data_IF_578355068295
#
_entry.id   IF_578355068295
#
_cell.length_a   1.000
_cell.length_b   1.000
_cell.length_c   1.000
_cell.angle_alpha   90.00
_cell.angle_beta   90.00
_cell.angle_gamma   90.00
#
_symmetry.space_group_name_H-M   'P 1'
#
loop_
_entity.id
_entity.type
_entity.pdbx_description
1 polymer ?
#
# COMPACT_ATOMS: atom_id res chain seq x y z
N UNK A 1 -8.47 58.48 -23.24
CA UNK A 1 -7.95 57.17 -24.51
C UNK A 1 -7.03 56.26 -24.41
N UNK A 2 -7.21 55.53 -23.70
CA UNK A 2 -6.21 53.92 -23.65
C UNK A 2 -5.11 54.28 -25.19
N UNK A 3 -4.38 53.48 -25.13
CA UNK A 3 -3.28 52.61 -24.13
C UNK A 3 -1.95 52.76 -24.33
N UNK A 4 -0.89 52.33 -23.70
CA UNK A 4 -0.21 51.13 -24.33
C UNK A 4 0.26 50.25 -22.64
N UNK A 5 0.17 49.11 -23.28
CA UNK A 5 0.15 48.23 -22.69
C UNK A 5 1.60 47.15 -23.34
N UNK A 6 2.48 46.95 -22.23
CA UNK A 6 2.95 46.27 -22.67
C UNK A 6 3.24 44.52 -21.87
N UNK A 7 3.26 43.72 -23.24
CA UNK A 7 3.02 42.17 -23.02
C UNK A 7 4.51 41.68 -22.58
N UNK A 8 4.17 41.06 -21.74
CA UNK A 8 5.38 40.07 -21.08
C UNK A 8 4.49 38.36 -21.81
N UNK A 9 5.45 37.83 -22.69
CA UNK A 9 4.48 36.10 -22.72
C UNK A 9 5.70 35.80 -21.98
N UNK A 10 4.26 35.05 -20.65
CA UNK A 10 4.57 34.26 -20.37
C UNK A 10 4.24 32.65 -21.15
N UNK A 11 5.08 31.54 -21.57
CA UNK A 11 4.77 30.39 -21.88
C UNK A 11 4.22 29.05 -20.95
N UNK A 12 2.69 29.17 -20.56
CA UNK A 12 2.91 28.65 -19.61
C UNK A 12 2.41 27.13 -20.76
N UNK A 13 3.07 26.01 -20.57
CA UNK A 13 3.20 24.84 -21.07
C UNK A 13 1.99 24.41 -20.23
N UNK A 14 0.73 24.48 -20.74
CA UNK A 14 -0.89 23.52 -20.25
C UNK A 14 0.09 22.30 -20.81
N UNK A 15 0.44 21.31 -19.59
CA UNK A 15 0.56 20.16 -19.13
C UNK A 15 -0.90 19.47 -19.64
N UNK A 16 -1.28 18.58 -20.59
CA UNK A 16 -1.99 17.61 -20.66
C UNK A 16 -1.68 16.34 -19.80
N UNK A 17 -2.72 16.13 -18.83
CA UNK A 17 -2.42 14.97 -18.29
C UNK A 17 -2.79 13.67 -19.35
N UNK A 18 -1.55 13.16 -19.98
CA UNK A 18 -1.66 11.93 -20.53
C UNK A 18 -1.97 10.76 -20.24
N UNK A 19 -3.40 10.43 -19.88
CA UNK A 19 -4.10 9.16 -19.54
C UNK A 19 -3.56 8.37 -20.46
N UNK A 20 -2.48 7.53 -19.73
CA UNK A 20 -1.96 6.33 -20.39
C UNK A 20 -3.09 5.17 -20.32
N UNK A 21 -3.66 5.10 -21.72
CA UNK A 21 -5.10 4.36 -21.70
C UNK A 21 -4.68 2.82 -21.76
N UNK A 22 -3.92 2.32 -22.10
CA UNK A 22 -3.21 0.89 -22.15
C UNK A 22 -3.44 0.40 -20.36
N UNK A 23 -3.61 1.22 -19.53
CA UNK A 23 -3.84 0.48 -18.34
C UNK A 23 -5.80 0.30 -17.80
N UNK A 24 -6.46 1.12 -18.65
CA UNK A 24 -8.01 0.43 -18.45
C UNK A 24 -8.17 -0.76 -19.15
N UNK A 25 -8.19 -1.49 -18.12
CA UNK A 25 -8.62 -3.52 -18.50
C UNK A 25 -9.93 -3.25 -18.02
N UNK A 26 -10.81 -4.08 -18.49
CA UNK A 26 -12.15 -5.21 -17.75
C UNK A 26 -11.25 -5.95 -15.91
N UNK A 27 -12.38 -5.71 -15.15
CA UNK A 27 -12.19 -6.23 -13.76
C UNK A 27 -12.27 -7.76 -13.85
N UNK A 28 -11.07 -8.04 -13.13
CA UNK A 28 -10.57 -9.64 -12.91
C UNK A 28 -11.91 -10.17 -12.76
N UNK A 29 -11.91 -11.23 -13.05
CA UNK A 29 -13.12 -12.26 -12.16
C UNK A 29 -12.28 -13.29 -11.40
N UNK A 30 -12.58 -14.00 -10.12
CA UNK A 30 -12.66 -15.09 -9.60
C UNK A 30 -12.81 -16.12 -10.12
N UNK A 31 -12.72 -17.00 -10.15
CA UNK A 31 -12.78 -18.59 -10.83
C UNK A 31 -13.18 -19.61 -9.68
N UNK A 32 -13.35 -19.61 -8.51
CA UNK A 32 -13.30 -20.30 -7.60
C UNK A 32 -12.34 -21.38 -7.36
N UNK A 33 -11.03 -21.24 -7.27
CA UNK A 33 -10.13 -22.26 -7.34
C UNK A 33 -9.81 -22.39 -5.92
N UNK A 34 -9.68 -21.14 -4.66
CA UNK A 34 -9.31 -21.18 -3.34
C UNK A 34 -10.72 -21.48 -2.66
N UNK A 35 -12.18 -21.46 -3.06
CA UNK A 35 -13.10 -22.18 -2.37
C UNK A 35 -13.11 -23.35 -1.39
N UNK A 36 -12.08 -24.73 -2.36
CA UNK A 36 -11.32 -25.59 -1.93
C UNK A 36 -11.06 -25.88 -0.70
N UNK A 37 -10.14 -24.25 -0.44
CA UNK A 37 -9.30 -24.28 1.26
C UNK A 37 -10.34 -23.97 2.08
N UNK A 38 -10.14 -24.39 3.62
CA UNK A 38 -10.61 -23.67 4.80
C UNK A 38 -10.27 -22.34 4.71
N UNK A 39 -11.31 -21.12 5.01
CA UNK A 39 -11.30 -19.97 5.33
C UNK A 39 -12.30 -19.08 5.96
N UNK A 40 -12.25 -18.15 6.44
CA UNK A 40 -13.22 -17.42 6.86
C UNK A 40 -12.36 -15.87 6.67
N UNK A 41 -13.84 -14.93 6.64
CA UNK A 41 -13.91 -13.29 6.51
C UNK A 41 -13.69 -12.71 7.85
N UNK A 42 -12.42 -12.40 8.31
CA UNK A 42 -11.91 -12.11 9.68
C UNK A 42 -12.99 -10.58 9.76
N UNK A 43 -13.52 -9.83 9.11
CA UNK A 43 -14.69 -8.82 9.35
C UNK A 43 -15.37 -8.48 7.69
N UNK A 44 -16.29 -8.48 8.17
CA UNK A 44 -17.42 -8.47 6.53
C UNK A 44 -16.55 -7.53 5.72
N UNK A 45 -16.00 -6.30 5.74
CA UNK A 45 -15.85 -6.08 4.46
C UNK A 45 -14.24 -6.14 4.19
N UNK A 46 -13.59 -6.27 5.06
CA UNK A 46 -11.80 -6.33 4.74
C UNK A 46 -11.41 -8.00 5.53
N UNK A 47 -10.47 -8.31 4.98
CA UNK A 47 -9.85 -9.49 5.87
C UNK A 47 -10.33 -10.54 5.82
N UNK A 48 -9.32 -11.63 4.78
CA UNK A 48 -9.75 -13.54 5.02
C UNK A 48 -8.12 -14.00 4.98
N UNK A 49 -8.88 -14.95 6.10
CA UNK A 49 -7.73 -16.11 6.52
C UNK A 49 -8.15 -17.03 6.28
N UNK A 50 -6.82 -18.05 5.50
CA UNK A 50 -6.91 -19.40 5.14
C UNK A 50 -6.32 -19.65 5.98
N UNK A 51 -6.98 -20.86 7.09
CA UNK A 51 -6.25 -21.64 8.52
C UNK A 51 -5.58 -22.80 7.68
N UNK A 52 -6.20 -23.75 6.58
CA UNK A 52 -5.39 -24.81 6.41
C UNK A 52 -4.89 -24.67 4.75
N UNK A 53 -4.30 -23.28 3.88
CA UNK A 53 -3.85 -23.00 2.79
C UNK A 53 -2.00 -23.15 3.15
N UNK A 54 -1.58 -23.89 2.37
CA UNK A 54 0.33 -23.44 2.41
C UNK A 54 0.75 -22.79 0.88
N UNK A 55 0.80 -21.52 1.25
CA UNK A 55 1.05 -20.76 -0.16
C UNK A 55 3.02 -21.43 -0.81
N UNK A 56 3.10 -21.41 -0.09
CA UNK A 56 4.69 -22.51 -0.56
C UNK A 56 4.41 -23.86 -1.46
N UNK A 57 3.19 -24.62 -1.24
CA UNK A 57 3.11 -25.53 -1.97
C UNK A 57 1.73 -25.29 -3.25
N UNK A 58 1.60 -24.04 -3.55
CA UNK A 58 0.90 -23.15 -4.65
C UNK A 58 1.73 -22.88 -5.06
N UNK A 59 3.04 -21.96 -4.97
CA UNK A 59 3.92 -21.69 -5.84
C UNK A 59 4.67 -22.82 -6.30
N UNK A 60 4.39 -24.26 -6.00
CA UNK A 60 5.01 -25.25 -6.57
C UNK A 60 4.07 -26.59 -7.49
N UNK A 61 3.11 -26.06 -7.05
CA UNK A 61 1.84 -26.68 -8.33
C UNK A 61 1.97 -26.70 -9.48
N UNK A 62 1.11 -27.62 -10.25
CA UNK A 62 0.82 -27.25 -11.66
C UNK A 62 0.36 -26.42 -11.98
N UNK A 63 -0.65 -26.18 -11.59
CA UNK A 63 -1.79 -25.04 -11.68
C UNK A 63 -1.49 -23.74 -10.82
N UNK A 64 -0.35 -23.67 -10.45
CA UNK A 64 0.62 -22.41 -9.92
C UNK A 64 0.07 -20.60 -10.30
N UNK A 65 0.06 -20.88 -11.34
CA UNK A 65 -0.29 -19.50 -11.95
C UNK A 65 -1.53 -19.59 -11.55
N UNK A 66 -2.66 -19.85 -12.38
CA UNK A 66 -3.77 -19.52 -11.89
C UNK A 66 -4.39 -19.46 -10.27
N UNK A 67 -3.53 -20.32 -9.43
CA UNK A 67 -3.91 -19.81 -7.96
C UNK A 67 -3.08 -18.51 -7.37
N UNK A 68 -2.23 -18.08 -8.01
CA UNK A 68 -1.51 -17.10 -7.39
C UNK A 68 -2.60 -16.09 -8.38
N UNK A 69 -2.72 -16.08 -9.15
CA UNK A 69 -3.53 -15.32 -9.81
C UNK A 69 -5.02 -15.05 -9.29
N UNK A 70 -5.67 -16.10 -8.38
CA UNK A 70 -6.81 -16.19 -8.07
C UNK A 70 -6.47 -15.22 -6.66
N UNK A 71 -5.17 -15.64 -5.95
CA UNK A 71 -5.19 -14.80 -4.35
C UNK A 71 -4.76 -13.50 -5.01
N UNK A 72 -4.23 -13.27 -5.72
CA UNK A 72 -4.15 -11.76 -6.02
C UNK A 72 -5.62 -10.80 -6.41
N UNK A 73 -6.86 -11.72 -6.92
CA UNK A 73 -7.61 -11.14 -6.68
C UNK A 73 -8.57 -11.33 -5.94
N UNK A 74 -8.33 -12.31 -4.95
CA UNK A 74 -9.03 -12.33 -3.60
C UNK A 74 -8.30 -11.07 -3.06
N UNK A 75 -7.37 -11.25 -3.13
CA UNK A 75 -6.56 -10.04 -1.70
C UNK A 75 -6.88 -8.29 -2.48
N UNK A 76 -7.53 -8.37 -3.59
CA UNK A 76 -7.63 -7.11 -4.54
C UNK A 76 -9.31 -7.03 -3.80
N UNK A 77 -10.05 -7.83 -3.72
CA UNK A 77 -11.39 -7.87 -3.36
C UNK A 77 -11.50 -7.29 -1.90
N UNK A 78 -10.42 -8.05 -1.12
CA UNK A 78 -10.61 -7.98 0.15
C UNK A 78 -9.70 -7.47 1.00
N UNK A 79 -8.96 -6.99 0.49
CA UNK A 79 -7.56 -5.96 0.96
C UNK A 79 -6.43 -6.79 1.32
N UNK A 80 -6.82 -7.35 2.12
CA UNK A 80 -5.57 -8.42 2.95
C UNK A 80 -5.85 -9.52 3.21
N UNK A 81 -5.00 -10.27 3.09
CA UNK A 81 -5.33 -12.04 3.66
C UNK A 81 -3.83 -12.43 4.44
N UNK A 82 -4.99 -13.78 5.01
CA UNK A 82 -3.43 -13.75 5.88
C UNK A 82 -3.73 -15.67 6.37
N UNK A 83 -2.24 -15.81 6.35
CA UNK A 83 -1.92 -17.30 6.54
C UNK A 83 -1.30 -17.50 7.80
N UNK A 84 -1.12 -18.67 8.77
CA UNK A 84 -0.34 -19.19 9.87
C UNK A 84 0.70 -20.38 9.48
N UNK A 85 1.66 -19.79 10.35
CA UNK A 85 2.51 -21.12 10.23
C UNK A 85 3.45 -21.35 9.05
N UNK A 86 3.96 -20.44 8.24
CA UNK A 86 4.49 -20.74 6.79
C UNK A 86 5.41 -21.21 6.52
N UNK A 87 6.29 -21.91 7.30
CA UNK A 87 7.33 -22.21 7.54
C UNK A 87 8.37 -22.42 6.30
N UNK A 88 7.49 -23.12 5.34
CA UNK A 88 8.15 -23.38 4.21
C UNK A 88 8.18 -22.43 3.15
N UNK A 89 7.66 -21.19 3.11
CA UNK A 89 8.01 -19.71 2.93
C UNK A 89 9.30 -19.48 2.77
N UNK A 90 10.53 -19.33 2.13
CA UNK A 90 11.81 -18.85 2.12
C UNK A 90 11.44 -17.50 1.71
N UNK A 91 12.86 -16.70 1.76
CA UNK A 91 12.65 -15.29 1.11
C UNK A 91 12.59 -15.23 -0.12
N UNK A 92 13.34 -16.23 -0.69
CA UNK A 92 12.90 -16.36 -2.49
C UNK A 92 12.10 -16.51 -2.98
N UNK A 93 11.16 -17.79 -2.58
CA UNK A 93 10.27 -17.85 -2.78
C UNK A 93 8.76 -16.74 -2.32
N UNK A 94 9.06 -16.07 -1.07
CA UNK A 94 8.40 -14.98 -0.77
C UNK A 94 8.44 -13.60 -1.85
N UNK A 95 9.98 -13.02 -2.69
CA UNK A 95 9.91 -12.63 -3.65
C UNK A 95 9.04 -13.00 -4.65
N UNK A 96 9.58 -14.34 -5.38
CA UNK A 96 8.80 -15.17 -6.46
C UNK A 96 7.48 -14.32 -6.33
N UNK A 97 6.45 -14.63 -5.17
CA UNK A 97 5.21 -14.46 -4.78
C UNK A 97 4.58 -13.10 -5.07
N UNK A 98 5.62 -12.35 -5.08
CA UNK A 98 5.40 -10.91 -4.88
C UNK A 98 5.59 -10.00 -6.26
N UNK A 99 6.05 -10.59 -7.05
CA UNK A 99 6.64 -10.37 -8.24
C UNK A 99 5.12 -11.14 -8.95
N UNK A 100 4.77 -12.47 -8.83
CA UNK A 100 3.93 -13.11 -9.88
C UNK A 100 2.80 -12.61 -9.07
N UNK A 101 2.10 -12.26 -8.34
CA UNK A 101 0.84 -11.64 -8.23
C UNK A 101 0.71 -9.86 -8.37
N UNK A 102 1.76 -9.26 -8.87
CA UNK A 102 1.42 -8.86 -10.03
C UNK A 102 1.68 -8.66 -11.91
N UNK A 103 2.33 -9.31 -11.51
CA UNK A 103 2.88 -10.05 -13.67
C UNK A 103 1.68 -10.39 -13.32
N UNK A 104 0.85 -11.48 -12.93
CA UNK A 104 -0.37 -12.23 -13.18
C UNK A 104 -1.76 -11.44 -13.03
N UNK A 105 -1.78 -9.97 -12.65
CA UNK A 105 -2.51 -9.30 -12.80
C UNK A 105 -2.52 -8.04 -13.34
N UNK A 106 -1.37 -8.66 -14.31
CA UNK A 106 -1.18 -7.32 -15.35
C UNK A 106 -0.80 -6.18 -14.87
N UNK A 107 0.41 -6.21 -13.60
CA UNK A 107 1.31 -4.87 -13.60
C UNK A 107 2.12 -4.70 -14.79
N UNK A 108 3.11 -3.27 -14.81
CA UNK A 108 3.80 -2.89 -16.32
C UNK A 108 4.94 -3.98 -15.72
N UNK A 109 5.48 -4.33 -17.51
CA UNK A 109 6.12 -5.07 -17.43
C UNK A 109 7.73 -4.71 -16.87
N UNK A 110 8.03 -3.46 -17.15
CA UNK A 110 8.98 -2.72 -16.40
C UNK A 110 9.13 -2.82 -15.05
N UNK A 111 7.98 -3.38 -14.32
CA UNK A 111 7.79 -3.18 -12.71
C UNK A 111 8.14 -4.61 -12.38
N UNK A 112 9.28 -4.52 -11.03
CA UNK A 112 9.66 -5.63 -10.81
C UNK A 112 9.43 -5.58 -8.93
N UNK A 113 10.09 -6.52 -8.15
CA UNK A 113 10.59 -5.80 -6.78
C UNK A 113 10.65 -4.92 -6.48
N UNK A 114 10.25 -3.99 -5.14
CA UNK A 114 11.13 -2.52 -4.84
C UNK A 114 12.50 -2.79 -3.71
N UNK A 115 13.03 -2.02 -4.38
CA UNK A 115 14.10 -1.62 -3.36
C UNK A 115 14.06 -0.25 -2.61
N UNK A 116 14.22 -0.36 -1.13
CA UNK A 116 13.77 0.56 -0.69
C UNK A 116 15.23 2.10 -0.53
N UNK A 117 14.32 3.01 0.09
CA UNK A 117 15.62 3.93 -0.40
C UNK A 117 16.39 3.93 0.16
N UNK A 118 16.61 3.42 1.12
CA UNK A 118 17.34 3.86 2.58
C UNK A 118 18.11 2.09 2.44
N UNK A 119 18.35 1.18 1.22
CA UNK A 119 18.86 0.28 1.27
C UNK A 119 20.79 0.41 1.00
N UNK A 120 21.19 1.59 0.99
CA UNK A 120 22.25 1.81 0.64
C UNK A 120 23.14 1.96 2.59
N UNK A 121 21.82 1.49 3.36
CA UNK A 121 22.95 1.86 5.10
C UNK A 121 23.15 0.06 5.10
N UNK A 122 22.93 -0.78 4.59
CA UNK A 122 22.76 -2.12 4.66
C UNK A 122 22.76 -2.99 3.09
N UNK A 123 24.22 -2.26 2.19
CA UNK A 123 24.55 -3.05 1.04
C UNK A 123 24.39 -4.44 0.87
N UNK A 124 25.15 -5.31 1.68
CA UNK A 124 25.13 -6.48 2.04
C UNK A 124 24.14 -7.85 2.05
N UNK A 125 22.95 -6.96 2.43
CA UNK A 125 21.77 -7.25 2.57
C UNK A 125 20.76 -7.91 1.56
N UNK A 126 20.05 -8.48 1.29
CA UNK A 126 19.17 -9.17 -0.17
C UNK A 126 18.22 -7.66 0.07
N UNK A 127 18.52 -6.83 -1.33
CA UNK A 127 17.69 -5.43 -1.37
C UNK A 127 16.83 -5.54 -1.81
N UNK A 128 15.79 -6.59 -2.04
CA UNK A 128 14.53 -7.20 -2.52
C UNK A 128 13.47 -7.53 -0.99
N UNK A 129 14.23 -8.21 -0.05
CA UNK A 129 13.57 -8.13 1.45
C UNK A 129 13.82 -7.08 2.18
N UNK A 130 12.70 -6.43 2.91
CA UNK A 130 13.01 -5.50 3.87
C UNK A 130 12.84 -5.80 5.50
N UNK A 131 14.17 -5.90 6.19
CA UNK A 131 13.89 -6.62 7.53
C UNK A 131 13.24 -5.75 8.40
N UNK A 132 12.27 -6.17 8.82
CA UNK A 132 11.79 -5.00 9.78
C UNK A 132 11.66 -5.29 11.22
N UNK A 133 12.51 -4.78 11.49
CA UNK A 133 13.28 -5.36 13.06
C UNK A 133 13.24 -4.31 14.45
N UNK A 134 13.31 -4.85 15.35
CA UNK A 134 13.29 -4.10 16.79
C UNK A 134 14.80 -5.02 17.49
N UNK A 135 15.22 -5.89 17.24
CA UNK A 135 16.40 -6.58 17.77
C UNK A 135 17.66 -5.58 17.88
N UNK A 136 17.98 -5.10 16.43
CA UNK A 136 18.84 -4.23 16.19
C UNK A 136 19.27 -2.94 17.03
N UNK A 137 18.35 -2.54 17.98
CA UNK A 137 18.21 -1.38 18.70
C UNK A 137 19.13 -1.82 20.11
N UNK A 138 20.14 -1.27 20.87
CA UNK A 138 20.46 -1.02 21.92
C UNK A 138 20.25 -1.28 22.91
N UNK A 139 18.72 -0.38 22.89
CA UNK A 139 17.58 -1.07 23.81
C UNK A 139 16.37 -1.22 22.99
N UNK A 140 16.04 -1.76 23.05
CA UNK A 140 14.63 -2.10 22.32
C UNK A 140 13.49 -1.29 22.51
N UNK A 141 13.33 -1.80 23.72
CA UNK A 141 12.17 -1.20 24.83
C UNK A 141 12.78 0.74 24.95
N UNK A 142 13.72 0.92 25.25
CA UNK A 142 13.65 2.49 25.34
C UNK A 142 13.52 3.09 24.06
N UNK A 143 13.98 2.60 22.42
CA UNK A 143 13.79 2.90 21.22
C UNK A 143 12.62 3.02 21.12
N UNK A 144 11.36 1.81 21.33
CA UNK A 144 9.98 2.00 21.34
C UNK A 144 9.59 2.71 21.89
N UNK A 145 9.44 3.31 23.53
CA UNK A 145 9.34 4.16 24.02
C UNK A 145 9.17 5.73 23.18
N UNK A 146 10.45 6.31 22.94
CA UNK A 146 11.06 7.57 22.62
C UNK A 146 10.73 7.54 21.26
N UNK A 147 10.72 6.52 20.16
CA UNK A 147 9.98 6.34 19.00
C UNK A 147 8.69 6.02 18.85
N UNK A 148 7.72 6.02 19.57
CA UNK A 148 6.64 5.37 19.55
C UNK A 148 6.13 7.08 19.39
N UNK A 149 4.63 7.07 17.78
CA UNK A 149 4.51 8.20 17.34
C UNK A 149 3.80 8.89 18.21
N UNK A 150 3.52 10.53 18.94
CA UNK A 150 2.58 10.92 19.79
C UNK A 150 1.16 10.66 19.21
N UNK A 151 1.39 11.05 18.03
CA UNK A 151 0.18 11.02 17.20
C UNK A 151 -0.02 9.50 16.19
N UNK A 152 -0.33 9.00 16.93
CA UNK A 152 -0.69 7.52 16.03
C UNK A 152 -1.39 7.64 14.79
N UNK A 153 -2.47 8.24 14.55
CA UNK A 153 -3.71 9.22 13.44
C UNK A 153 -2.61 9.27 12.25
N UNK A 154 -1.62 9.36 12.11
CA UNK A 154 -0.40 10.03 11.22
C UNK A 154 0.53 8.59 10.82
N UNK A 155 0.12 7.91 11.68
CA UNK A 155 0.87 6.32 11.06
C UNK A 155 0.35 5.53 10.15
N UNK A 156 -0.84 5.85 10.52
CA UNK A 156 -1.54 5.27 8.99
C UNK A 156 -1.48 5.77 7.29
N UNK A 157 -0.96 4.19 6.30
CA UNK A 157 -0.01 4.44 5.20
C UNK A 157 -0.53 3.77 4.32
N UNK A 158 -0.39 4.26 2.48
CA UNK A 158 -0.06 3.29 2.30
C UNK A 158 1.88 3.34 1.77
N UNK A 159 1.96 2.11 1.88
CA UNK A 159 3.61 1.82 1.64
C UNK A 159 3.57 2.72 0.16
N UNK A 160 5.00 3.57 0.62
CA UNK A 160 5.80 4.05 -0.55
C UNK A 160 4.52 4.96 -1.87
N UNK A 161 3.84 5.42 -1.55
CA UNK A 161 2.86 6.16 -2.25
C UNK A 161 3.87 7.90 -2.38
N UNK A 162 5.15 8.13 -2.09
CA UNK A 162 5.33 9.22 -2.79
C UNK A 162 6.40 8.60 -3.79
N UNK A 163 6.51 7.28 -4.28
CA UNK A 163 6.96 6.75 -5.44
C UNK A 163 6.60 6.92 -7.16
N UNK A 164 6.58 7.25 -7.79
CA UNK A 164 5.87 7.44 -9.16
C UNK A 164 4.70 5.99 -9.20
N UNK A 165 5.53 5.39 -9.50
CA UNK A 165 4.85 3.61 -9.30
C UNK A 165 4.89 3.01 -8.13
N UNK A 166 4.39 3.36 -7.72
CA UNK A 166 4.15 2.84 -5.60
C UNK A 166 3.89 1.26 -6.30
N UNK A 167 4.23 0.40 -5.07
CA UNK A 167 3.49 -0.94 -4.70
C UNK A 167 2.37 -1.28 -5.09
N UNK A 168 2.14 -2.22 -5.86
CA UNK A 168 0.39 -3.10 -5.79
C UNK A 168 0.61 -3.88 -4.58
N UNK A 169 1.69 -5.34 -4.98
CA UNK A 169 1.01 -6.14 -2.89
C UNK A 169 2.26 -6.13 -2.22
N UNK A 170 1.99 -6.21 -1.00
CA UNK A 170 3.25 -6.43 0.21
C UNK A 170 2.50 -7.74 1.10
N UNK A 171 4.33 -8.54 1.26
CA UNK A 171 4.14 -9.63 1.95
C UNK A 171 4.87 -9.42 3.25
N UNK A 172 4.51 -9.16 4.57
CA UNK A 172 5.05 -9.66 5.70
C UNK A 172 4.96 -10.74 6.10
N UNK A 173 6.01 -11.71 6.22
CA UNK A 173 6.18 -12.94 7.15
C UNK A 173 6.93 -12.72 8.59
N UNK A 174 6.09 -12.69 9.54
CA UNK A 174 6.99 -11.95 10.74
C UNK A 174 7.36 -13.68 11.73
N UNK A 175 8.92 -13.47 11.89
CA UNK A 175 9.72 -14.41 11.71
C UNK A 175 10.10 -14.80 13.42
N UNK A 176 9.69 -13.13 14.12
CA UNK A 176 9.83 -13.25 16.12
C UNK A 176 8.54 -12.28 16.54
N UNK A 177 8.33 -12.47 17.23
CA UNK A 177 7.50 -11.86 17.89
C UNK A 177 6.98 -11.64 19.94
N UNK A 178 6.55 -10.68 20.19
CA UNK A 178 6.46 -10.77 21.36
C UNK A 178 5.23 -11.59 22.14
N UNK A 179 5.28 -12.23 22.96
CA UNK A 179 3.90 -13.23 23.63
C UNK A 179 2.52 -12.21 23.76
N UNK A 180 2.95 -10.87 23.31
CA UNK A 180 1.85 -9.96 23.28
C UNK A 180 1.73 -8.47 22.71
N UNK A 181 1.49 -8.09 21.83
CA UNK A 181 1.42 -6.98 21.13
C UNK A 181 2.28 -7.02 20.01
N UNK A 182 2.67 -5.55 19.19
CA UNK A 182 3.29 -5.57 18.44
C UNK A 182 2.56 -6.01 16.48
N UNK A 183 1.60 -6.28 16.96
CA UNK A 183 0.29 -6.06 16.01
C UNK A 183 -0.05 -5.18 14.50
N UNK A 184 -0.78 -5.18 13.55
CA UNK A 184 -0.77 -5.09 12.38
C UNK A 184 -2.47 -4.14 12.31
N UNK A 185 -2.59 -3.21 11.83
CA UNK A 185 -3.98 -2.86 11.62
C UNK A 185 -4.12 -2.74 10.28
N UNK A 186 -5.21 -2.75 9.66
CA UNK A 186 -5.16 -2.43 8.17
C UNK A 186 -6.99 -1.81 7.77
N UNK A 187 -7.11 -0.74 6.95
CA UNK A 187 -8.20 -0.15 6.92
C UNK A 187 -8.57 0.17 5.44
N UNK A 188 -9.72 -0.38 5.08
CA UNK A 188 -10.51 -0.77 3.69
C UNK A 188 -10.59 0.98 2.97
N UNK A 189 -9.69 1.15 2.22
CA UNK A 189 -9.47 2.63 1.62
C UNK A 189 -10.96 2.62 0.19
N UNK A 190 -11.58 1.38 -0.06
CA UNK A 190 -12.63 1.16 -0.75
C UNK A 190 -13.90 1.87 0.13
N UNK A 191 -13.81 1.07 1.30
CA UNK A 191 -15.46 1.15 1.98
C UNK A 191 -14.98 2.67 2.78
N UNK A 192 -14.26 3.44 2.90
CA UNK A 192 -14.19 4.97 3.31
C UNK A 192 -14.70 5.65 1.96
N UNK A 193 -14.38 5.20 1.01
CA UNK A 193 -14.99 6.09 0.15
C UNK A 193 -16.32 5.54 -0.29
N UNK A 194 -16.84 4.49 -0.48
CA UNK A 194 -18.16 4.22 -0.59
C UNK A 194 -19.21 4.67 0.91
N UNK A 195 -18.62 5.09 1.78
CA UNK A 195 -19.34 5.85 2.93
C UNK A 195 -19.52 7.36 2.63
N UNK A 196 -18.48 7.87 1.66
CA UNK A 196 -18.49 9.53 1.24
C UNK A 196 -20.00 9.42 0.42
N UNK A 197 -20.48 10.34 0.51
CA UNK A 197 -22.09 10.91 -0.30
C UNK A 197 -21.55 11.27 -1.76
N UNK A 198 -22.56 10.48 -2.57
CA UNK A 198 -22.15 10.46 -3.97
C UNK A 198 -21.76 11.97 -4.66
N UNK A 199 -22.41 13.16 -4.04
CA UNK A 199 -21.80 14.51 -4.60
C UNK A 199 -20.51 14.53 -4.00
N UNK A 200 -20.19 14.19 -2.77
CA UNK A 200 -18.69 14.97 -2.12
C UNK A 200 -17.51 13.91 -2.84
N UNK A 201 -18.01 12.58 -3.23
CA UNK A 201 -17.12 11.88 -4.05
C UNK A 201 -17.03 12.66 -5.30
N UNK A 202 -17.72 13.18 -6.83
CA UNK A 202 -17.59 13.36 -7.70
C UNK A 202 -17.04 14.87 -7.49
N UNK A 203 -16.77 15.83 -5.78
CA UNK A 203 -15.97 16.37 -6.07
C UNK A 203 -14.45 16.25 -5.74
N UNK A 204 -14.33 14.94 -4.95
CA UNK A 204 -12.96 14.49 -5.00
C UNK A 204 -12.42 13.48 -6.18
N UNK A 205 -13.41 13.18 -7.07
CA UNK A 205 -13.00 12.21 -8.31
C UNK A 205 -11.62 12.92 -9.37
N UNK A 206 -11.84 14.52 -9.10
CA UNK A 206 -10.73 15.52 -10.16
C UNK A 206 -9.59 15.63 -9.34
N UNK A 207 -9.29 15.77 -8.14
CA UNK A 207 -8.35 16.25 -7.14
C UNK A 207 -7.12 15.54 -7.28
N UNK A 208 -6.35 16.11 -7.46
CA UNK A 208 -4.91 15.19 -7.11
C UNK A 208 -3.94 16.09 -5.46
N UNK A 209 -3.28 14.86 -5.28
CA UNK A 209 -2.51 15.12 -4.24
C UNK A 209 -1.19 15.11 -4.22
N UNK A 210 -0.34 15.91 -3.92
CA UNK A 210 1.11 15.76 -3.29
C UNK A 210 1.72 14.39 -2.33
N UNK A 211 2.38 13.72 -2.41
CA UNK A 211 2.88 12.82 -1.47
C UNK A 211 4.30 13.34 -1.61
N UNK A 212 5.08 12.91 -0.64
CA UNK A 212 6.17 12.91 0.14
C UNK A 212 6.78 12.02 0.92
N UNK A 213 8.11 11.85 0.78
CA UNK A 213 9.02 11.02 1.89
C UNK A 213 10.09 11.74 2.52
N UNK A 214 9.80 12.88 3.37
CA UNK A 214 10.81 14.08 3.58
C UNK A 214 11.53 13.37 4.60
N UNK A 215 11.27 12.60 5.69
CA UNK A 215 11.84 11.97 6.75
C UNK A 215 13.69 11.12 5.92
N UNK A 216 13.03 10.49 5.16
CA UNK A 216 14.47 9.54 4.54
C UNK A 216 15.52 9.76 4.22
N UNK A 217 15.18 11.03 3.13
CA UNK A 217 17.16 12.46 3.11
C UNK A 217 17.60 12.37 4.62
N UNK A 218 16.58 13.11 5.41
CA UNK A 218 16.74 13.76 6.30
C UNK A 218 17.89 12.67 6.99
N UNK A 219 17.06 11.01 7.79
CA UNK A 219 17.65 9.75 7.87
C UNK A 219 19.00 9.85 7.52
N UNK A 220 18.90 9.69 5.82
CA UNK A 220 20.02 9.55 5.46
C UNK A 220 21.78 9.96 5.47
N UNK A 221 20.98 11.31 5.46
CA UNK A 221 22.06 12.75 5.98
C UNK A 221 22.34 12.34 7.91
N UNK A 222 21.68 12.24 8.46
CA UNK A 222 21.62 12.33 10.32
C UNK A 222 22.87 10.95 10.10
N UNK A 223 22.86 10.01 9.74
CA UNK A 223 23.54 8.63 9.67
C UNK A 223 24.59 8.54 9.28
N UNK A 224 24.95 9.66 8.36
CA UNK A 224 26.12 9.68 7.14
C UNK A 224 25.98 8.68 5.84
N UNK A 225 25.15 8.73 5.37
CA UNK A 225 25.06 7.65 4.19
C UNK A 225 23.97 8.17 3.19
N UNK A 226 24.22 7.95 1.65
CA UNK A 226 23.44 8.36 0.58
C UNK A 226 22.43 7.25 0.38
N UNK A 227 21.13 7.75 -0.03
CA UNK A 227 20.11 7.28 -0.77
C UNK A 227 20.33 6.43 -1.67
N UNK A 228 19.54 5.24 -2.12
CA UNK A 228 19.32 4.30 -3.27
C UNK A 228 18.95 5.09 -4.14
N UNK A 229 19.86 5.86 -5.04
CA UNK A 229 18.71 6.37 -6.12
C UNK A 229 18.79 5.51 -7.83
N UNK A 230 19.07 4.54 -7.51
CA UNK A 230 19.07 3.29 -8.84
C UNK A 230 17.94 2.93 -9.27
N UNK A 231 16.96 2.42 -10.01
CA UNK A 231 15.84 1.92 -10.10
C UNK A 231 14.91 1.06 -8.72
N UNK A 232 14.14 1.54 -8.06
CA UNK A 232 13.79 0.85 -6.76
C UNK A 232 12.35 -0.11 -7.42
N UNK A 233 12.30 -0.51 -8.02
CA UNK A 233 11.68 -1.33 -8.98
C UNK A 233 10.81 -1.47 -9.96
N UNK A 234 11.18 -0.02 -10.09
CA UNK A 234 10.17 0.82 -11.48
C UNK A 234 11.26 1.78 -12.20
N UNK A 235 11.42 1.79 -13.80
CA UNK A 235 12.61 2.91 -14.62
C UNK A 235 11.97 4.11 -13.81
N UNK A 236 11.08 4.22 -13.40
CA UNK A 236 10.09 5.88 -12.35
C UNK A 236 10.92 6.26 -11.65
N UNK A 237 10.74 5.17 -10.87
CA UNK A 237 11.37 5.07 -9.15
C UNK A 237 12.79 5.36 -9.14
N UNK A 238 13.30 6.54 -9.46
CA UNK A 238 14.99 6.53 -9.48
C UNK A 238 14.77 8.22 -8.68
N UNK A 239 16.08 8.56 -8.01
CA UNK A 239 16.74 9.61 -8.10
C UNK A 239 16.99 9.80 -6.75
N UNK A 240 16.88 10.94 -5.86
CA UNK A 240 16.42 11.06 -4.05
C UNK A 240 15.53 12.02 -4.18
N UNK A 241 14.74 12.22 -5.33
CA UNK A 241 12.99 13.17 -4.83
C UNK A 241 12.72 12.31 -4.52
N UNK A 242 12.32 11.77 -3.03
CA UNK A 242 11.18 10.73 -2.86
C UNK A 242 9.58 11.96 -2.83
N UNK A 243 9.58 12.56 -3.67
CA UNK A 243 7.84 13.29 -4.04
C UNK A 243 7.56 13.04 -5.53
N UNK A 244 5.99 12.91 -5.08
CA UNK A 244 5.28 12.46 -6.50
C UNK A 244 3.41 13.78 -6.63
N UNK A 245 3.03 13.65 -7.39
CA UNK A 245 1.54 13.28 -7.66
C UNK A 245 0.98 12.75 -8.07
N UNK A 246 -0.19 12.12 -7.08
CA UNK A 246 -0.87 11.04 -7.32
C UNK A 246 -2.50 11.72 -7.49
N UNK A 247 -3.69 11.01 -8.02
CA UNK A 247 -5.28 11.14 -7.58
C UNK A 247 -5.46 11.06 -6.62
N UNK A 248 -6.80 11.75 -5.91
CA UNK A 248 -6.99 11.70 -4.38
C UNK A 248 -7.64 10.15 -4.09
N UNK A 249 -8.49 9.96 -5.34
CA UNK A 249 -9.33 9.10 -5.77
C UNK A 249 -8.53 8.58 -6.87
N UNK A 250 -8.19 7.16 -6.81
CA UNK A 250 -7.75 6.14 -7.45
C UNK A 250 -8.58 5.03 -7.82
N UNK A 251 -8.33 4.20 -8.94
CA UNK A 251 -9.08 3.24 -9.66
C UNK A 251 -7.76 1.85 -9.60
N UNK A 252 -8.36 0.91 -8.75
CA UNK A 252 -7.57 -0.53 -8.74
C UNK A 252 -7.69 -1.02 -10.08
N UNK A 253 -6.64 -1.61 -10.73
CA UNK A 253 -6.57 -2.35 -12.05
C UNK A 253 -7.07 -3.95 -12.35
N UNK A 254 -7.14 -4.02 -10.68
CA UNK A 254 -7.94 -5.59 -11.15
C UNK A 254 -9.07 -5.72 -10.48
N UNK A 255 -10.03 -4.76 -9.91
CA UNK A 255 -10.89 -5.01 -9.46
C UNK A 255 -11.87 -3.94 -10.27
N UNK A 256 -11.16 -3.10 -10.56
CA UNK A 256 -12.24 -1.53 -11.33
C UNK A 256 -12.49 -0.67 -9.94
N UNK A 257 -12.22 -1.02 -8.83
CA UNK A 257 -12.78 -0.24 -7.79
C UNK A 257 -12.57 0.74 -7.71
N UNK A 258 -13.03 2.10 -7.36
CA UNK A 258 -12.41 3.49 -6.34
C UNK A 258 -12.49 2.94 -5.32
N UNK A 259 -11.05 3.76 -4.99
CA UNK A 259 -10.40 3.56 -3.69
C UNK A 259 -10.09 5.14 -3.49
N UNK A 260 -10.41 5.79 -2.24
CA UNK A 260 -9.51 7.03 -1.16
C UNK A 260 -7.96 6.95 -1.31
N UNK A 261 -7.16 7.46 -1.91
CA UNK A 261 -5.68 7.30 -2.08
C UNK A 261 -5.37 8.06 -1.25
N UNK A 262 -5.22 9.56 -0.81
CA UNK A 262 -4.89 10.54 -0.37
C UNK A 262 -4.49 10.63 0.94
N UNK A 263 -4.16 10.03 1.59
CA UNK A 263 -4.37 9.64 3.28
C UNK A 263 -3.07 9.25 3.74
N UNK A 264 -3.07 9.45 5.06
CA UNK A 264 -1.77 9.42 5.79
C UNK A 264 -0.51 10.15 5.65
N UNK A 265 0.34 9.18 6.48
CA UNK A 265 1.82 9.79 6.29
C UNK A 265 2.59 10.51 5.11
N UNK A 266 1.95 10.24 4.27
CA UNK A 266 2.60 10.41 2.49
C UNK A 266 2.12 11.38 1.94
N UNK A 267 1.05 12.12 2.11
CA UNK A 267 -0.09 13.23 1.69
C UNK A 267 0.31 14.28 2.78
N UNK A 268 0.67 15.31 1.81
CA UNK A 268 1.17 16.29 2.52
C UNK A 268 -0.07 17.32 1.72
N UNK A 269 -0.24 17.74 0.45
CA UNK A 269 -1.93 18.73 0.60
C UNK A 269 -2.66 18.09 -1.00
N UNK A 270 -3.89 18.53 -1.20
CA UNK A 270 -4.52 18.75 -2.15
C UNK A 270 -4.15 19.43 -3.21
N UNK A 271 -3.90 19.31 -4.38
CA UNK A 271 -3.00 20.70 -4.94
C UNK A 271 -3.91 21.63 -5.71
N UNK A 272 -5.56 21.38 -6.34
CA UNK A 272 -6.37 22.13 -6.23
C UNK A 272 -6.93 23.26 -5.48
N UNK A 273 -6.97 22.99 -4.10
CA UNK A 273 -7.50 23.54 -3.10
C UNK A 273 -6.60 23.95 -2.08
N UNK A 274 -7.10 25.30 -1.86
CA UNK A 274 -6.49 26.36 -0.63
C UNK A 274 -6.16 25.41 0.77
N UNK A 275 -4.61 26.03 1.21
CA UNK A 275 -4.01 25.01 1.98
C UNK A 275 -4.89 24.89 3.31
N UNK A 276 -6.00 25.75 3.62
CA UNK A 276 -6.73 25.36 4.77
C UNK A 276 -8.44 24.43 4.21
N UNK A 277 -8.56 23.99 3.37
CA UNK A 277 -9.29 23.48 2.48
C UNK A 277 -8.79 22.08 2.71
N UNK A 278 -7.49 21.95 1.99
CA UNK A 278 -6.61 20.80 1.88
C UNK A 278 -6.49 20.27 3.25
N UNK A 279 -6.17 21.41 4.41
CA UNK A 279 -5.86 20.69 5.16
C UNK A 279 -7.26 19.69 6.20
N UNK A 280 -8.37 20.44 6.01
CA UNK A 280 -9.64 19.99 6.43
C UNK A 280 -9.81 18.74 6.06
N UNK A 281 -9.76 18.36 4.91
CA UNK A 281 -10.14 17.49 4.13
C UNK A 281 -8.95 16.27 4.53
N UNK A 282 -7.89 16.36 4.19
CA UNK A 282 -6.93 15.42 4.75
C UNK A 282 -7.14 15.31 6.74
N UNK A 283 -7.73 15.92 7.58
CA UNK A 283 -7.88 15.40 8.80
C UNK A 283 -8.66 14.86 8.70
N UNK A 284 -9.78 15.24 8.06
CA UNK A 284 -11.28 14.43 7.74
C UNK A 284 -10.97 13.11 7.47
N UNK A 285 -10.15 12.67 6.35
CA UNK A 285 -9.87 11.88 5.68
C UNK A 285 -9.36 10.53 6.81
N UNK A 286 -8.41 11.01 7.88
CA UNK A 286 -7.51 10.33 9.00
C UNK A 286 -8.53 10.11 9.73
N UNK A 287 -9.24 11.11 10.09
CA UNK A 287 -10.33 11.06 11.02
C UNK A 287 -11.54 9.65 10.83
N UNK A 288 -12.12 9.35 9.62
CA UNK A 288 -12.86 8.39 8.93
C UNK A 288 -12.20 7.32 10.00
N UNK A 289 -10.57 7.11 9.20
CA UNK A 289 -10.38 5.95 9.62
C UNK A 289 -10.22 5.89 10.63
N UNK A 290 -9.98 6.70 11.83
CA UNK A 290 -9.66 6.39 13.47
C UNK A 290 -10.96 5.98 13.91
N UNK A 291 -12.09 6.14 13.10
CA UNK A 291 -13.85 6.69 13.97
C UNK A 291 -14.61 5.69 13.71
N UNK A 292 -14.25 4.94 12.34
CA UNK A 292 -15.10 4.22 11.75
C UNK A 292 -14.38 2.71 12.17
N UNK A 293 -14.61 1.94 13.02
CA UNK A 293 -14.25 1.03 13.24
C UNK A 293 -14.98 -0.34 12.44
N UNK A 294 -15.78 -0.08 11.75
CA UNK A 294 -16.09 -1.48 10.53
C UNK A 294 -15.56 -1.29 9.23
N UNK A 295 -14.55 -0.58 9.13
CA UNK A 295 -13.71 -0.28 7.50
C UNK A 295 -12.49 -0.65 8.15
N UNK A 296 -12.08 -1.38 9.36
CA UNK A 296 -10.69 -1.72 9.61
C UNK A 296 -10.38 -3.16 10.14
N UNK A 297 -9.43 -3.71 10.45
CA UNK A 297 -8.85 -4.97 11.24
C UNK A 297 -7.97 -4.88 12.46
N UNK A 298 -7.93 -5.76 13.10
CA UNK A 298 -6.63 -5.18 14.00
C UNK A 298 -5.87 -7.31 13.42
N UNK A 299 -4.89 -7.41 13.20
CA UNK A 299 -4.58 -8.67 13.05
C UNK A 299 -3.67 -9.05 14.20
N UNK A 300 -3.44 -10.10 15.35
CA UNK A 300 -2.78 -10.24 15.98
C UNK A 300 -1.62 -11.45 15.57
N UNK A 301 -0.61 -11.11 15.48
CA UNK A 301 0.37 -12.03 14.79
C UNK A 301 0.43 -13.81 16.15
N UNK A 302 0.16 -14.57 15.70
CA UNK A 302 0.29 -15.92 17.02
C UNK A 302 1.51 -16.90 16.95
N UNK A 303 2.15 -16.92 15.50
CA UNK A 303 2.87 -18.01 15.08
C UNK A 303 4.02 -17.28 14.64
N UNK A 304 5.71 -17.77 14.44
CA UNK A 304 6.57 -18.21 13.60
C UNK A 304 6.14 -17.96 12.39
N UNK A 305 6.40 -17.60 11.69
CA UNK A 305 5.92 -17.09 10.71
C UNK A 305 4.45 -17.00 9.84
N UNK A 306 3.54 -16.71 10.60
CA UNK A 306 2.20 -16.01 10.15
C UNK A 306 2.65 -15.30 9.14
N UNK A 307 1.85 -14.91 8.20
CA UNK A 307 1.78 -14.17 7.09
C UNK A 307 0.47 -13.52 7.16
N UNK A 308 0.69 -11.97 6.23
CA UNK A 308 0.02 -10.58 5.55
C UNK A 308 0.29 -10.94 4.28
N UNK A 309 -0.87 -10.91 3.52
CA UNK A 309 -0.08 -10.58 2.08
C UNK A 309 -1.73 -9.35 2.00
N UNK A 310 -0.97 -7.77 1.84
CA UNK A 310 -1.97 -7.10 1.08
C UNK A 310 -2.00 -6.17 0.01
N UNK A 311 -3.03 -5.98 -0.50
CA UNK A 311 -3.11 -4.89 -1.50
C UNK A 311 -3.00 -3.57 -1.33
N UNK A 312 -1.93 -3.07 -1.55
CA UNK A 312 -1.27 -1.54 -1.32
C UNK A 312 -2.30 -0.61 -1.95
N UNK A 313 -3.00 -0.45 -2.95
CA UNK A 313 -4.38 0.03 -3.99
C UNK A 313 -5.54 0.12 -3.08
N UNK A 314 -5.95 -0.61 -2.03
CA UNK A 314 -6.86 -0.80 -2.07
C UNK A 314 -7.10 -0.42 -0.31
N UNK A 315 -5.75 -0.57 0.36
CA UNK A 315 -6.18 -0.40 2.65
C UNK A 315 -4.74 0.53 2.77
N UNK A 316 -5.02 1.05 3.37
CA UNK A 316 -4.07 1.50 4.44
C UNK A 316 -3.79 0.41 5.86
N UNK A 317 -2.16 0.94 5.64
CA UNK A 317 -1.75 -0.24 7.30
C UNK A 317 -1.32 0.74 8.42
N UNK A 318 -1.06 0.26 9.72
CA UNK A 318 -0.25 0.43 10.75
C UNK A 318 0.40 0.11 11.49
N UNK A 319 1.32 -0.01 11.80
CA UNK A 319 2.04 -0.92 13.02
C UNK A 319 1.67 -0.68 14.40
N UNK A 320 1.50 -1.45 15.42
CA UNK A 320 1.54 -1.12 16.84
C UNK A 320 2.42 -1.35 17.23
N UNK A 321 2.95 -0.22 17.82
CA UNK A 321 3.97 -0.28 18.45
C UNK A 321 4.10 -0.59 20.50
N UNK A 322 3.22 -1.54 20.50
CA UNK A 322 2.34 -1.91 22.15
C UNK A 322 3.28 -2.57 22.79
N UNK A 323 4.43 -3.13 22.54
CA UNK A 323 4.75 -3.98 22.84
C UNK A 323 6.66 -3.50 23.11
N UNK A 324 6.87 -2.62 24.07
CA UNK A 324 7.91 -2.08 24.68
C UNK A 324 8.52 -2.92 25.99
N UNK A 325 9.54 -3.67 25.97
CA UNK A 325 9.87 -4.31 26.97
C UNK A 325 9.53 -5.91 27.15
N UNK A 326 8.72 -6.19 25.80
CA UNK A 326 8.09 -7.55 25.57
C UNK A 326 8.87 -8.21 25.35
N UNK A 327 9.67 -8.33 24.20
CA UNK A 327 10.85 -9.12 23.57
C UNK A 327 10.44 -8.44 21.74
N UNK A 328 11.40 -8.93 21.11
CA UNK A 328 11.92 -8.50 20.11
C UNK A 328 10.44 -8.48 19.19
N UNK A 329 10.23 -7.85 17.96
CA UNK A 329 9.84 -8.03 17.07
C UNK A 329 10.25 -7.83 15.70
N UNK A 330 10.42 -9.21 14.37
CA UNK A 330 11.08 -9.24 13.43
C UNK A 330 10.47 -9.77 11.93
N UNK A 331 9.87 -9.16 10.99
CA UNK A 331 9.85 -9.81 9.88
C UNK A 331 10.25 -9.43 8.86
N UNK A 332 10.08 -10.25 7.75
CA UNK A 332 10.78 -9.96 6.26
C UNK A 332 9.60 -9.43 5.62
N UNK A 333 9.59 -8.80 4.74
CA UNK A 333 8.91 -8.03 3.96
C UNK A 333 9.20 -7.95 2.29
N UNK A 334 8.62 -8.22 1.24
CA UNK A 334 8.70 -8.52 -0.18
C UNK A 334 7.42 -7.81 -0.55
N UNK A 335 8.07 -6.66 -1.50
CA UNK A 335 7.15 -6.20 -2.21
C UNK A 335 7.21 -6.07 -3.97
N UNK A 336 6.04 -5.90 -4.14
CA UNK A 336 5.89 -5.46 -5.64
C UNK A 336 5.83 -3.90 -5.84
N UNK A 337 6.19 -3.72 -7.13
CA UNK A 337 5.79 -2.20 -8.00
C UNK A 337 4.63 -2.49 -8.71
N UNK A 338 3.88 -1.48 -8.76
CA UNK A 338 3.15 -1.60 -9.73
C UNK A 338 2.25 -0.39 -10.81
N UNK A 339 1.63 -0.05 -11.02
CA UNK A 339 1.02 0.74 -12.10
C UNK A 339 1.57 2.31 -11.39
N UNK A 340 1.34 3.22 -12.34
CA UNK A 340 1.18 4.60 -12.09
C UNK A 340 -0.40 4.54 -11.40
N UNK A 341 -0.50 5.09 -10.24
CA UNK A 341 -2.27 6.01 -9.57
C UNK A 341 -2.68 6.47 -11.06
N UNK A 342 -4.10 6.15 -11.01
CA UNK A 342 -4.70 6.67 -12.45
C UNK A 342 -6.42 6.83 -11.86
N UNK A 343 -6.74 7.63 -12.13
CA UNK A 343 -8.53 7.80 -12.28
C UNK A 343 -9.28 7.12 -13.39
N UNK A 344 -9.90 6.22 -13.20
CA UNK A 344 -10.89 6.14 -14.44
C UNK A 344 -12.67 6.26 -13.91
N UNK A 345 -12.91 7.48 -14.83
CA UNK A 345 -14.98 7.88 -14.35
C UNK A 345 -15.21 6.79 -14.60
N UNK A 346 -15.02 5.87 -15.29
CA UNK A 346 -16.09 4.45 -15.46
C UNK A 346 -16.14 3.42 -14.19
N UNK A 347 -15.05 4.04 -13.41
CA UNK A 347 -15.17 2.57 -12.69
C UNK A 347 -15.98 2.74 -11.48
N UNK A 348 -15.99 1.88 -10.17
CA UNK A 348 -17.28 1.52 -9.56
C UNK A 348 -16.92 1.78 -8.47
N UNK A 349 -18.02 2.38 -7.45
CA UNK A 349 -17.27 2.15 -6.09
C UNK A 349 -17.40 0.24 -5.68
N UNK A 350 -16.94 0.24 -4.45
CA UNK A 350 -17.28 -1.65 -4.25
C UNK A 350 -18.19 -1.64 -3.91
N UNK A 351 -19.50 -1.24 -2.86
CA UNK A 351 -20.55 -1.50 -3.27
C UNK A 351 -21.59 -1.75 -4.29
N UNK A 352 -21.01 -0.70 -5.40
CA UNK A 352 -21.96 -0.91 -6.71
C UNK A 352 -21.57 -2.22 -7.50
N UNK A 353 -20.11 -2.50 -7.29
CA UNK A 353 -19.44 -3.63 -8.06
C UNK A 353 -20.10 -4.73 -7.71
N UNK A 354 -20.31 -5.36 -6.15
CA UNK A 354 -20.49 -6.01 -5.36
C UNK A 354 -21.86 -6.16 -5.67
N UNK A 355 -22.86 -5.77 -5.66
CA UNK A 355 -24.21 -5.63 -5.92
C UNK A 355 -24.41 -5.85 -7.24
N UNK A 356 -24.18 -5.49 -8.18
CA UNK A 356 -24.07 -6.37 -9.39
C UNK A 356 -23.69 -7.52 -9.73
N UNK A 357 -22.90 -7.95 -8.71
CA UNK A 357 -22.49 -9.50 -8.67
C UNK A 357 -23.56 -10.45 -8.05
N UNK A 358 -24.74 -9.65 -7.33
CA UNK A 358 -25.63 -10.30 -6.15
C UNK A 358 -25.14 -10.21 -4.88
N UNK A 359 -23.98 -9.51 -4.53
CA UNK A 359 -23.92 -9.35 -3.03
C UNK A 359 -24.33 -8.33 -2.26
#
# INVERSE_FOLDING_TARGET
>A
MSPSQIETTSSHGNGKATHDTKLIKEPLKLIGLLDKYESFSVTPVIGTEFTDANVAEWLKADNSDDLIRELAITISRRGVVFFRAQKDLTNELQMELADRLGRLTGKPESSTLHVHPLQNFNPDEEKHINTITTDQAANPAEDLWKNRPADIRNSWHTDAGYEPNPPDYSILKVVKMPPTGGDTMWASSCEIYDKISPHYRKFLEGLTASFSQRRLPRVAKEKGFELYTQPRGSPNNVGDSLTTTHPVVRTNPVTGWKSLFAVGNHCESINELTPDESKRLLDWFLQMIVEEHDCQLRHRWQNPYDLAIWDNRTVYHTAIFDYAGLGPRTGHRAVGIGEKPYFDVKSKTRREALAMEGH
#
